data_IF_481483855377
#
_entry.id   IF_481483855377
#
_cell.length_a   1.000
_cell.length_b   1.000
_cell.length_c   1.000
_cell.angle_alpha   90.00
_cell.angle_beta   90.00
_cell.angle_gamma   90.00
#
_symmetry.space_group_name_H-M   'P 1'
#
loop_
_entity.id
_entity.type
_entity.pdbx_description
1 polymer ?
#
# COMPACT_ATOMS: atom_id res chain seq x y z
N UNK A 1 10.33 3.82 14.79
CA UNK A 1 9.62 4.23 14.21
C UNK A 1 9.84 4.84 12.81
N UNK A 2 8.79 4.42 11.89
CA UNK A 2 9.63 5.35 10.38
C UNK A 2 8.37 6.34 10.13
N UNK A 3 8.53 6.94 9.44
CA UNK A 3 7.42 7.89 8.41
C UNK A 3 7.78 8.66 7.63
N UNK A 4 7.08 8.97 7.01
CA UNK A 4 6.96 9.93 5.38
C UNK A 4 7.34 11.78 5.50
N UNK A 5 8.75 12.25 5.08
CA UNK A 5 9.00 13.30 5.25
C UNK A 5 8.58 14.08 3.18
N UNK A 6 8.17 14.80 3.19
CA UNK A 6 8.46 15.60 2.14
C UNK A 6 8.92 16.37 1.65
N UNK A 7 10.06 16.55 1.42
CA UNK A 7 11.50 17.52 1.00
C UNK A 7 10.79 18.42 0.05
N UNK A 8 10.50 20.11 0.11
CA UNK A 8 10.13 20.65 -1.11
C UNK A 8 12.21 21.07 -0.84
N UNK A 9 12.12 21.04 -2.58
CA UNK A 9 13.56 22.01 -3.01
C UNK A 9 12.87 23.51 -3.38
N UNK A 10 13.70 24.40 -2.78
CA UNK A 10 13.14 25.61 -3.06
C UNK A 10 14.13 26.47 -4.13
N UNK A 11 14.83 25.86 -4.57
CA UNK A 11 16.03 26.00 -5.20
C UNK A 11 15.76 25.28 -7.21
N UNK A 12 14.60 24.08 -7.24
CA UNK A 12 14.40 23.61 -7.99
C UNK A 12 13.38 23.42 -8.25
N UNK A 13 12.09 23.54 -9.41
CA UNK A 13 10.87 23.68 -10.37
C UNK A 13 11.53 22.54 -11.59
N UNK A 14 9.90 21.78 -11.51
CA UNK A 14 9.78 21.17 -12.59
C UNK A 14 8.88 22.05 -13.66
N UNK A 15 9.01 21.30 -14.96
CA UNK A 15 9.15 21.44 -16.11
C UNK A 15 7.49 22.26 -16.19
N UNK A 16 7.07 21.38 -15.15
CA UNK A 16 5.20 21.80 -15.10
C UNK A 16 5.10 22.89 -14.19
N UNK A 17 6.35 23.64 -13.84
CA UNK A 17 5.88 24.82 -13.03
C UNK A 17 5.89 24.40 -11.39
N UNK A 18 5.55 23.64 -10.96
CA UNK A 18 5.36 23.06 -9.53
C UNK A 18 6.97 22.96 -8.94
N UNK A 19 7.10 23.22 -7.81
CA UNK A 19 7.73 23.06 -6.68
C UNK A 19 8.63 21.31 -7.30
N UNK A 20 9.85 21.23 -6.76
CA UNK A 20 10.43 20.03 -6.80
C UNK A 20 10.10 19.33 -5.52
N UNK A 21 9.51 18.61 -4.99
CA UNK A 21 9.30 18.10 -3.40
C UNK A 21 10.08 16.02 -3.81
N UNK A 22 11.19 15.84 -2.79
CA UNK A 22 11.74 14.76 -2.87
C UNK A 22 11.17 13.94 -1.31
N UNK A 23 10.20 13.40 -2.13
CA UNK A 23 9.83 12.07 -0.82
C UNK A 23 11.20 10.94 -0.21
N UNK A 24 11.59 11.71 1.37
CA UNK A 24 12.26 10.75 2.01
C UNK A 24 11.43 9.91 3.52
N UNK A 25 12.04 8.58 3.02
CA UNK A 25 11.76 7.85 4.13
C UNK A 25 12.54 7.61 5.51
N UNK A 26 11.72 8.50 6.67
CA UNK A 26 12.66 8.89 7.95
C UNK A 26 12.63 7.86 8.88
N UNK A 27 13.85 7.14 9.47
CA UNK A 27 13.63 6.24 10.15
C UNK A 27 14.33 7.10 11.45
N UNK A 28 13.25 7.04 12.90
CA UNK A 28 13.71 7.44 13.86
C UNK A 28 13.62 6.80 15.39
N UNK A 29 14.54 6.39 16.10
CA UNK A 29 14.70 6.42 17.08
C UNK A 29 13.37 5.82 17.92
N UNK A 30 12.74 7.54 17.98
CA UNK A 30 11.85 7.42 18.86
C UNK A 30 10.83 8.75 18.63
N UNK A 31 9.74 8.81 18.97
CA UNK A 31 8.83 9.70 18.34
C UNK A 31 9.61 11.23 19.35
N UNK A 32 9.58 12.17 18.43
CA UNK A 32 10.18 13.68 18.47
C UNK A 32 11.52 13.33 18.40
N UNK A 33 12.47 12.27 18.27
CA UNK A 33 14.27 12.48 18.18
C UNK A 33 14.43 13.52 17.67
N UNK A 34 15.70 13.82 18.01
CA UNK A 34 16.53 15.51 17.50
C UNK A 34 16.57 14.57 15.93
N UNK A 35 16.63 15.84 15.23
CA UNK A 35 16.89 15.72 13.43
C UNK A 35 18.50 15.28 13.18
N UNK A 36 19.82 15.03 14.27
CA UNK A 36 20.85 14.44 14.29
C UNK A 36 20.58 12.51 14.11
N UNK A 37 19.72 12.63 14.98
CA UNK A 37 19.67 10.96 15.40
C UNK A 37 18.77 10.24 14.21
N UNK A 38 18.18 11.03 13.29
CA UNK A 38 16.81 10.47 12.06
C UNK A 38 18.14 9.92 11.00
N UNK A 39 17.67 8.87 10.72
CA UNK A 39 18.24 8.37 9.22
C UNK A 39 17.59 8.72 8.16
N UNK A 40 17.70 9.34 7.25
CA UNK A 40 16.63 9.95 5.78
C UNK A 40 17.32 8.84 4.99
N UNK A 41 16.19 8.06 4.12
CA UNK A 41 16.39 7.88 3.33
C UNK A 41 15.68 7.99 1.67
N UNK A 42 15.85 8.36 0.37
CA UNK A 42 15.25 8.68 -0.54
C UNK A 42 14.21 7.61 -0.98
N UNK A 43 12.99 7.99 -1.28
CA UNK A 43 11.79 7.37 -2.07
C UNK A 43 12.34 6.81 -3.34
N UNK A 44 12.37 5.74 -3.81
CA UNK A 44 12.98 5.58 -4.99
C UNK A 44 11.90 5.84 -6.50
N UNK A 45 11.76 6.74 -6.21
CA UNK A 45 10.46 7.13 -7.52
C UNK A 45 10.67 6.38 -8.48
N UNK A 46 11.42 5.66 -9.38
CA UNK A 46 11.23 5.06 -10.67
C UNK A 46 10.76 3.33 -9.93
N UNK A 47 11.00 3.29 -8.93
CA UNK A 47 10.95 1.80 -8.58
C UNK A 47 9.31 1.68 -7.90
N UNK A 48 9.03 0.38 -7.89
CA UNK A 48 7.54 0.53 -7.29
C UNK A 48 7.45 0.25 -5.92
N UNK A 49 6.61 0.67 -5.27
CA UNK A 49 6.81 1.11 -3.65
C UNK A 49 5.61 0.02 -2.89
N UNK A 50 6.27 -1.07 -1.89
CA UNK A 50 5.23 -1.98 -1.34
C UNK A 50 5.80 -1.54 0.36
N UNK A 51 4.54 -0.48 1.04
CA UNK A 51 3.81 -0.39 2.20
C UNK A 51 3.27 -1.10 3.00
N UNK A 52 4.24 -1.99 4.23
CA UNK A 52 3.60 -3.04 4.92
C UNK A 52 3.63 -2.19 6.18
N UNK A 53 3.09 -2.59 7.22
CA UNK A 53 2.65 -2.46 8.44
C UNK A 53 1.67 -2.36 9.37
N UNK A 54 1.29 -2.71 10.43
CA UNK A 54 0.06 -3.07 11.25
C UNK A 54 -0.69 -2.15 11.52
N UNK A 55 -2.20 -2.61 11.57
CA UNK A 55 -3.02 -1.48 11.48
C UNK A 55 -2.78 -0.45 12.30
N UNK A 56 -3.30 0.87 11.82
CA UNK A 56 -2.92 2.50 12.34
C UNK A 56 -1.58 2.59 12.31
N UNK A 57 -0.92 2.56 11.59
CA UNK A 57 0.81 2.40 11.01
C UNK A 57 0.93 3.57 10.44
N UNK A 58 -0.20 4.10 10.10
CA UNK A 58 -0.15 5.24 9.13
C UNK A 58 -0.08 4.86 7.75
N UNK A 59 -0.34 3.98 6.90
CA UNK A 59 0.20 3.27 5.71
C UNK A 59 -0.58 3.89 4.82
N UNK A 60 -2.43 4.28 4.94
CA UNK A 60 -3.04 4.82 4.23
C UNK A 60 -2.66 6.20 4.18
N UNK A 61 -2.36 6.86 5.17
CA UNK A 61 -2.07 8.25 5.00
C UNK A 61 -0.74 8.08 4.62
N UNK A 62 0.24 7.93 4.57
CA UNK A 62 1.48 7.70 3.32
C UNK A 62 1.43 7.73 2.02
N UNK A 63 0.57 6.62 1.47
CA UNK A 63 0.09 6.56 0.12
C UNK A 63 -0.71 7.96 0.02
N UNK A 64 -2.11 8.37 0.80
CA UNK A 64 -2.34 9.64 0.31
C UNK A 64 -1.63 10.75 0.15
N UNK A 65 -0.58 10.75 1.44
CA UNK A 65 0.53 12.43 1.01
C UNK A 65 1.45 11.84 -0.34
N UNK A 66 1.70 10.83 -0.74
CA UNK A 66 2.75 10.53 -1.92
C UNK A 66 1.31 11.01 -3.02
N UNK A 67 -0.19 10.77 -3.38
CA UNK A 67 -0.96 10.71 -4.04
C UNK A 67 -1.45 12.50 -4.62
N UNK A 68 -0.96 12.58 -3.39
CA UNK A 68 -1.82 14.59 -3.48
C UNK A 68 -0.06 15.38 -3.93
N UNK A 69 0.76 14.59 -3.21
CA UNK A 69 1.73 15.11 -4.18
C UNK A 69 2.49 14.81 -5.36
N UNK A 70 1.72 13.91 -5.99
CA UNK A 70 2.33 13.19 -6.71
C UNK A 70 2.76 14.04 -8.18
N UNK A 71 2.43 15.34 -8.34
CA UNK A 71 2.54 16.25 -9.55
C UNK A 71 3.84 16.61 -9.57
N UNK A 72 4.32 17.01 -7.99
CA UNK A 72 5.67 17.68 -7.47
C UNK A 72 6.77 16.98 -7.27
N UNK A 73 6.51 15.38 -7.54
CA UNK A 73 7.58 14.05 -6.83
C UNK A 73 7.80 13.11 -8.61
N UNK A 74 6.81 13.51 -9.30
CA UNK A 74 6.77 12.65 -10.71
C UNK A 74 6.55 13.57 -11.89
N UNK A 75 6.24 14.66 -11.36
CA UNK A 75 5.40 15.44 -12.64
C UNK A 75 4.12 15.39 -12.96
N UNK A 76 3.81 16.33 -13.75
CA UNK A 76 2.18 16.18 -14.85
C UNK A 76 2.18 14.79 -15.28
N UNK A 77 1.12 14.26 -14.83
CA UNK A 77 1.07 12.57 -15.71
C UNK A 77 -0.31 12.30 -15.55
N UNK A 78 -0.95 11.72 -16.30
CA UNK A 78 -2.20 11.48 -16.71
C UNK A 78 -2.86 11.02 -15.50
N UNK A 79 -4.16 10.92 -15.40
CA UNK A 79 -5.10 11.07 -14.08
C UNK A 79 -4.43 9.88 -13.21
N UNK A 80 -3.76 9.51 -11.71
CA UNK A 80 -3.65 7.94 -11.73
C UNK A 80 -5.40 7.26 -10.88
N UNK A 81 -5.12 6.00 -10.86
CA UNK A 81 -5.86 5.11 -10.69
C UNK A 81 -5.86 4.99 -9.22
N UNK A 82 -6.69 4.32 -8.28
CA UNK A 82 -6.66 4.58 -6.77
C UNK A 82 -7.45 3.58 -6.95
N UNK A 83 -7.56 2.63 -6.20
CA UNK A 83 -7.34 0.72 -5.30
C UNK A 83 -8.16 0.66 -4.51
N UNK A 84 -9.14 1.17 -4.00
CA UNK A 84 -9.06 0.58 -2.60
C UNK A 84 -9.63 -0.43 -1.75
N UNK A 85 -9.13 -1.46 -1.03
CA UNK A 85 -9.40 -2.97 -0.74
C UNK A 85 -11.01 -2.71 -0.21
N UNK A 86 -10.67 -1.72 0.33
CA UNK A 86 -12.58 -2.04 1.76
C UNK A 86 -13.46 -1.44 0.85
N UNK A 87 -13.37 -0.39 0.36
CA UNK A 87 -14.26 0.21 -0.92
C UNK A 87 -15.42 -0.39 -2.02
N UNK A 88 -16.13 -0.26 -2.21
CA UNK A 88 -16.63 -1.17 -3.74
C UNK A 88 -16.34 -0.97 -4.81
N UNK A 89 -16.18 -1.42 -5.67
CA UNK A 89 -16.21 -1.32 -6.81
C UNK A 89 -16.35 -0.09 -8.01
N UNK A 90 -17.21 0.65 -7.63
CA UNK A 90 -18.05 1.67 -8.16
C UNK A 90 -16.62 2.29 -7.65
N UNK A 91 -15.89 2.86 -6.74
CA UNK A 91 -15.27 4.08 -6.32
C UNK A 91 -13.77 3.62 -7.19
N UNK A 92 -13.66 2.55 -7.51
CA UNK A 92 -12.48 2.75 -8.14
C UNK A 92 -12.26 3.32 -9.61
N UNK A 93 -14.03 3.35 -10.49
CA UNK A 93 -14.20 4.08 -11.36
C UNK A 93 -14.42 5.92 -12.03
N UNK A 94 -14.18 6.02 -10.63
CA UNK A 94 -14.62 7.85 -10.75
C UNK A 94 -12.92 8.24 -10.60
N UNK A 95 -12.24 7.54 -12.06
CA UNK A 95 -11.26 8.76 -12.31
C UNK A 95 -11.43 9.71 -13.48
N UNK A 96 -10.67 10.95 -12.67
CA UNK A 96 -11.33 12.35 -13.70
C UNK A 96 -10.91 11.83 -15.57
N UNK A 97 -11.40 12.10 -15.74
CA UNK A 97 -11.45 12.16 -17.78
C UNK A 97 -11.02 10.91 -18.56
N UNK A 98 -11.46 10.03 -17.66
CA UNK A 98 -11.30 8.67 -18.43
C UNK A 98 -12.51 8.61 -19.29
N UNK A 99 -13.33 9.54 -19.18
CA UNK A 99 -15.01 9.12 -20.06
C UNK A 99 -14.39 9.66 -21.66
N UNK A 100 -13.54 10.80 -21.29
CA UNK A 100 -12.72 11.57 -22.51
C UNK A 100 -11.41 10.63 -22.70
N UNK A 101 -10.76 9.93 -22.49
CA UNK A 101 -10.19 9.37 -22.69
C UNK A 101 -10.78 7.88 -23.68
N UNK A 102 -11.95 7.43 -22.93
CA UNK A 102 -12.61 6.54 -24.02
C UNK A 102 -13.09 6.60 -24.84
N UNK A 103 -13.87 7.97 -24.90
CA UNK A 103 -14.13 8.05 -26.21
C UNK A 103 -13.16 8.59 -27.14
N UNK A 104 -12.03 9.01 -26.64
CA UNK A 104 -10.59 8.98 -27.83
C UNK A 104 -10.82 8.00 -28.14
N UNK A 105 -10.85 6.91 -27.83
CA UNK A 105 -10.25 5.72 -28.37
C UNK A 105 -11.15 4.93 -29.43
N UNK A 106 -12.54 5.86 -29.42
CA UNK A 106 -13.50 4.99 -30.35
C UNK A 106 -12.62 4.69 -31.87
N UNK A 107 -12.29 3.42 -32.13
CA UNK A 107 -12.23 3.54 -33.98
C UNK A 107 -13.30 3.33 -34.55
N UNK A 108 -13.09 4.16 -35.74
CA UNK A 108 -14.59 3.93 -36.36
C UNK A 108 -15.12 2.93 -36.91
N UNK A 109 -13.90 1.40 -37.16
CA UNK A 109 -13.78 0.44 -37.63
C UNK A 109 -15.18 -0.57 -36.51
N UNK A 110 -15.08 -0.06 -35.23
CA UNK A 110 -15.79 -0.95 -34.14
C UNK A 110 -16.09 0.16 -32.96
N UNK A 111 -17.58 0.98 -33.12
CA UNK A 111 -17.51 1.93 -32.44
C UNK A 111 -17.78 1.06 -30.95
N UNK A 112 -17.31 1.34 -30.07
CA UNK A 112 -17.37 1.11 -28.54
C UNK A 112 -18.49 1.64 -28.27
N UNK A 113 -19.10 1.19 -27.25
CA UNK A 113 -20.86 1.75 -26.48
C UNK A 113 -20.17 2.38 -25.72
N UNK A 114 -21.05 4.07 -25.37
CA UNK A 114 -20.60 5.07 -24.59
C UNK A 114 -20.11 5.06 -23.23
N UNK A 115 -19.31 5.41 -22.36
CA UNK A 115 -18.90 5.18 -20.68
C UNK A 115 -20.47 5.11 -20.22
N UNK A 116 -21.01 5.82 -20.38
CA UNK A 116 -22.35 6.17 -19.41
C UNK A 116 -22.90 4.82 -19.43
N UNK A 117 -22.88 3.75 -20.94
CA UNK A 117 -23.65 2.43 -20.98
C UNK A 117 -23.43 1.26 -20.42
N UNK A 118 -21.86 1.46 -20.49
CA UNK A 118 -20.93 0.48 -19.52
C UNK A 118 -21.40 0.04 -18.32
N UNK A 119 -21.59 -1.24 -18.29
CA UNK A 119 -21.88 -2.03 -16.74
C UNK A 119 -20.60 -1.33 -15.99
N UNK A 120 -20.54 -1.54 -14.89
CA UNK A 120 -19.41 -1.35 -13.74
C UNK A 120 -18.42 -2.33 -14.12
N UNK A 121 -18.38 -3.72 -14.47
CA UNK A 121 -17.84 -4.57 -14.55
C UNK A 121 -16.86 -3.97 -15.72
N UNK A 122 -17.47 -3.50 -17.29
CA UNK A 122 -16.51 -3.68 -18.13
C UNK A 122 -15.95 -2.20 -17.46
N UNK A 123 -16.13 -1.33 -17.38
CA UNK A 123 -15.49 0.12 -16.80
C UNK A 123 -14.25 -0.59 -16.16
N UNK A 124 -14.57 -1.52 -15.25
CA UNK A 124 -13.88 -2.16 -14.06
C UNK A 124 -12.39 -2.39 -14.95
N UNK A 125 -12.65 -3.06 -15.94
CA UNK A 125 -11.84 -4.07 -17.01
C UNK A 125 -10.95 -2.92 -17.59
N UNK A 126 -11.98 -1.84 -18.27
CA UNK A 126 -10.81 -0.98 -19.58
C UNK A 126 -9.60 -0.12 -18.31
N UNK A 127 -10.07 -0.62 -16.77
CA UNK A 127 -8.85 0.55 -15.92
C UNK A 127 -7.43 -0.19 -16.83
N UNK A 128 -7.51 -1.17 -17.00
CA UNK A 128 -5.72 -1.94 -17.34
C UNK A 128 -5.25 -1.50 -18.34
N UNK A 129 -6.09 -0.99 -18.77
CA UNK A 129 -6.24 -0.56 -20.72
C UNK A 129 -5.87 1.30 -20.56
N UNK A 130 -6.50 1.72 -19.80
CA UNK A 130 -6.12 3.14 -19.29
C UNK A 130 -5.18 3.49 -18.83
N UNK A 131 -4.51 2.37 -17.99
CA UNK A 131 -3.39 2.56 -17.29
C UNK A 131 -2.09 2.28 -18.51
N UNK A 132 -2.25 1.43 -19.54
CA UNK A 132 -1.08 0.44 -19.80
C UNK A 132 -0.94 1.69 -21.23
N UNK A 133 -2.27 2.57 -21.97
CA UNK A 133 -1.75 3.32 -22.66
C UNK A 133 -1.54 4.84 -22.07
N UNK A 134 -1.41 5.40 -21.20
CA UNK A 134 -1.81 6.60 -20.57
C UNK A 134 -0.70 7.00 -19.51
N UNK A 135 0.12 5.77 -19.29
CA UNK A 135 1.20 5.63 -18.45
C UNK A 135 0.89 5.83 -17.00
N UNK A 136 -0.39 6.19 -16.61
CA UNK A 136 -0.72 6.25 -15.11
C UNK A 136 -0.63 6.04 -14.36
N UNK A 137 0.33 6.13 -13.19
CA UNK A 137 0.33 5.78 -11.67
C UNK A 137 -0.74 5.13 -10.99
N UNK A 138 -0.70 3.88 -10.19
CA UNK A 138 -1.38 3.09 -9.87
C UNK A 138 -1.25 2.61 -8.25
N UNK A 139 -2.43 3.89 -7.54
CA UNK A 139 -2.41 3.38 -5.77
C UNK A 139 -3.16 2.05 -5.52
N UNK A 140 -2.49 1.33 -4.52
CA UNK A 140 -3.52 0.73 -4.25
C UNK A 140 -3.25 0.73 -1.99
N UNK A 141 -4.38 1.04 -1.78
CA UNK A 141 -4.92 0.53 -0.41
C UNK A 141 -5.35 -0.44 -0.56
N UNK A 142 -4.95 -0.50 1.34
CA UNK A 142 -5.24 -2.29 1.96
C UNK A 142 -5.20 -3.37 0.76
N UNK A 143 -4.62 -3.96 0.21
CA UNK A 143 -3.98 -4.67 -1.26
C UNK A 143 -4.48 -5.95 -0.08
N UNK A 144 -4.55 -5.89 1.29
CA UNK A 144 -4.68 -7.90 1.92
C UNK A 144 -6.35 -7.94 1.94
N UNK A 145 -7.25 -7.03 1.78
CA UNK A 145 -8.30 -6.80 1.63
C UNK A 145 -8.63 -7.65 0.59
N UNK A 146 -7.88 -7.07 -0.85
CA UNK A 146 -8.27 -7.40 -2.25
C UNK A 146 -8.64 -9.56 -2.44
N UNK A 147 -10.17 -9.06 -2.52
CA UNK A 147 -10.80 -10.93 -2.76
C UNK A 147 -11.25 -10.77 -4.12
N UNK A 148 -11.27 -12.15 -4.60
CA UNK A 148 -12.65 -12.01 -5.76
C UNK A 148 -11.99 -11.55 -6.89
N UNK A 149 -13.58 -10.83 -7.65
CA UNK A 149 -13.12 -10.00 -9.07
C UNK A 149 -12.09 -8.75 -8.83
N UNK A 150 -12.23 -7.80 -7.58
CA UNK A 150 -10.95 -6.72 -7.13
C UNK A 150 -9.69 -7.63 -7.68
N UNK A 151 -9.65 -8.28 -6.68
CA UNK A 151 -8.22 -9.16 -7.12
C UNK A 151 -7.59 -9.27 -7.80
N UNK A 152 -8.66 -9.75 -9.17
CA UNK A 152 -8.16 -10.16 -10.31
C UNK A 152 -8.16 -9.03 -11.29
N UNK A 153 -8.73 -7.71 -10.94
CA UNK A 153 -9.04 -6.59 -11.50
C UNK A 153 -7.53 -5.40 -11.36
N UNK A 154 -7.25 -5.86 -10.11
CA UNK A 154 -6.20 -4.92 -9.07
C UNK A 154 -4.89 -5.68 -9.82
N UNK A 155 -4.93 -6.96 -10.27
CA UNK A 155 -3.87 -7.91 -11.07
C UNK A 155 -3.70 -7.04 -11.93
N UNK A 156 -5.00 -7.09 -12.82
CA UNK A 156 -4.68 -6.70 -14.24
C UNK A 156 -4.07 -5.19 -14.56
N UNK A 157 -4.56 -4.52 -13.65
CA UNK A 157 -3.90 -3.15 -12.81
C UNK A 157 -2.58 -3.11 -12.97
N UNK A 158 -2.39 -3.84 -11.97
CA UNK A 158 -0.75 -4.14 -11.81
C UNK A 158 0.55 -4.33 -12.68
N UNK A 159 0.05 -5.64 -13.49
CA UNK A 159 0.59 -5.53 -14.85
C UNK A 159 0.83 -4.74 -15.50
N UNK A 160 -0.23 -3.96 -15.81
CA UNK A 160 -0.01 -2.39 -16.95
C UNK A 160 0.48 -1.55 -16.39
N UNK A 161 0.69 -1.39 -15.10
CA UNK A 161 1.15 -0.52 -14.64
C UNK A 161 2.80 -0.46 -14.76
N UNK A 162 3.31 1.13 -15.37
CA UNK A 162 4.87 0.78 -15.07
C UNK A 162 5.39 1.51 -13.51
N UNK A 163 4.41 1.73 -12.90
CA UNK A 163 4.86 2.12 -11.50
C UNK A 163 3.65 2.16 -10.54
N UNK A 164 3.49 1.64 -9.71
CA UNK A 164 2.57 1.16 -8.64
C UNK A 164 2.96 1.27 -7.31
N UNK A 165 1.96 1.95 -6.40
CA UNK A 165 2.34 1.94 -5.13
C UNK A 165 1.24 1.30 -3.91
N UNK A 166 1.63 0.18 -3.87
CA UNK A 166 0.52 -0.66 -2.59
C UNK A 166 0.49 -0.37 -1.11
N UNK A 167 -0.07 -0.20 -0.46
CA UNK A 167 -0.32 -0.57 1.28
C UNK A 167 -0.76 -2.21 1.11
N UNK A 168 -0.26 -3.17 2.27
CA UNK A 168 -0.71 -3.57 2.96
C UNK A 168 -0.27 -3.94 4.50
N UNK A 169 -1.37 -4.86 5.10
CA UNK A 169 -0.87 -5.23 6.31
C UNK A 169 0.55 -5.90 6.77
N UNK A 170 0.70 -6.86 5.73
CA UNK A 170 2.23 -7.55 5.57
C UNK A 170 2.14 -8.54 4.44
N UNK A 171 2.88 -8.37 3.85
CA UNK A 171 3.32 -8.69 2.56
C UNK A 171 3.18 -10.61 2.29
N UNK A 172 3.23 -11.06 3.32
CA UNK A 172 2.20 -12.94 3.83
C UNK A 172 0.69 -12.57 3.35
N UNK A 173 0.34 -11.73 3.87
CA UNK A 173 -1.01 -11.08 3.10
C UNK A 173 -1.50 -10.57 2.14
N UNK A 174 -0.77 -10.49 1.30
CA UNK A 174 -0.98 -10.02 0.08
C UNK A 174 -2.15 -11.41 -0.67
N UNK A 175 -3.09 -11.23 -1.70
CA UNK A 175 -3.68 -12.11 -2.29
C UNK A 175 -2.28 -13.23 -3.35
N UNK A 176 -2.94 -14.18 -3.23
CA UNK A 176 -1.62 -15.39 -4.47
C UNK A 176 -1.78 -15.12 -5.49
N UNK A 177 -2.71 -14.27 -6.23
CA UNK A 177 -2.82 -13.35 -7.24
C UNK A 177 -2.05 -12.57 -7.34
N UNK A 178 -1.66 -11.45 -6.94
CA UNK A 178 -0.77 -10.05 -6.66
C UNK A 178 0.46 -10.71 -6.15
N UNK A 179 0.79 -11.27 -5.38
CA UNK A 179 2.20 -11.84 -4.50
C UNK A 179 3.06 -12.06 -5.50
N UNK A 180 3.14 -12.82 -6.69
CA UNK A 180 3.86 -13.27 -7.02
C UNK A 180 4.91 -11.98 -8.59
N UNK A 181 3.34 -10.93 -8.56
CA UNK A 181 3.67 -9.88 -9.30
C UNK A 181 4.57 -9.03 -8.53
N UNK A 182 4.26 -8.55 -6.82
CA UNK A 182 5.30 -8.25 -6.43
C UNK A 182 6.80 -8.74 -6.20
N UNK A 183 6.46 -9.71 -6.10
CA UNK A 183 8.12 -10.93 -6.14
C UNK A 183 8.85 -10.61 -7.27
N UNK A 184 8.01 -10.56 -8.24
CA UNK A 184 9.20 -10.44 -9.93
C UNK A 184 9.49 -9.07 -9.59
N UNK A 185 8.95 -7.92 -9.30
CA UNK A 185 8.59 -6.69 -9.88
C UNK A 185 9.97 -5.81 -8.72
N UNK A 186 10.56 -6.88 -8.03
CA UNK A 186 11.42 -6.67 -6.30
C UNK A 186 10.86 -4.83 -6.01
N UNK A 187 9.80 -4.54 -5.64
CA UNK A 187 9.92 -2.99 -4.78
C UNK A 187 10.38 -2.94 -3.90
N UNK A 188 10.46 -1.49 -3.53
CA UNK A 188 11.41 -1.21 -2.47
C UNK A 188 10.18 -1.14 -1.43
N UNK A 189 10.54 -2.04 -0.52
CA UNK A 189 9.61 -2.66 0.83
C UNK A 189 10.16 -1.35 1.90
N UNK A 190 8.89 -1.05 2.76
CA UNK A 190 9.11 -0.18 3.62
C UNK A 190 7.96 -0.71 4.57
N UNK A 191 8.27 -0.96 5.73
CA UNK A 191 7.32 -2.04 6.65
C UNK A 191 7.74 -0.28 8.05
N UNK A 192 6.16 -0.04 8.43
CA UNK A 192 6.28 0.55 9.22
C UNK A 192 5.65 -0.03 10.39
N UNK A 193 6.63 0.43 11.47
CA UNK A 193 6.29 -0.28 12.77
C UNK A 193 5.23 0.75 13.33
N UNK A 194 4.49 -0.19 13.90
CA UNK A 194 3.28 0.44 14.70
C UNK A 194 3.65 0.60 16.32
N UNK A 195 3.31 1.57 17.07
CA UNK A 195 3.71 2.03 18.90
C UNK A 195 2.54 0.94 19.21
N UNK A 196 1.52 -0.09 19.17
CA UNK A 196 0.43 -0.16 19.60
C UNK A 196 0.83 -1.77 20.71
N UNK A 197 0.46 -1.46 21.34
CA UNK A 197 0.96 -2.11 22.92
C UNK A 197 0.74 -3.56 22.52
N UNK A 198 -0.03 -4.37 21.29
CA UNK A 198 0.19 -5.54 20.56
C UNK A 198 1.56 -6.16 21.09
N UNK A 199 2.70 -5.57 20.95
CA UNK A 199 4.31 -6.18 21.71
C UNK A 199 3.76 -6.47 22.95
N UNK A 200 4.05 -5.76 23.84
CA UNK A 200 4.12 -5.61 24.75
C UNK A 200 2.73 -6.50 25.67
N UNK A 201 1.67 -6.98 24.83
CA UNK A 201 0.95 -8.10 25.26
C UNK A 201 1.82 -9.83 25.40
N UNK A 202 2.34 -9.50 23.98
CA UNK A 202 3.41 -10.71 23.88
C UNK A 202 4.31 -11.32 25.48
N UNK A 203 4.77 -9.74 25.29
CA UNK A 203 5.97 -9.72 26.44
C UNK A 203 5.66 -10.01 27.49
N UNK A 204 4.55 -9.09 28.12
CA UNK A 204 3.16 -9.94 29.09
C UNK A 204 3.42 -11.30 29.23
N UNK A 205 2.64 -11.58 28.20
CA UNK A 205 2.34 -13.35 28.77
C UNK A 205 3.78 -13.79 28.72
N UNK A 206 4.92 -13.83 28.24
CA UNK A 206 6.38 -14.30 28.51
C UNK A 206 6.43 -14.00 30.27
N UNK A 207 6.40 -13.04 30.50
CA UNK A 207 6.61 -12.51 31.55
C UNK A 207 5.63 -13.29 32.98
N UNK A 208 4.22 -13.44 32.49
CA UNK A 208 3.59 -14.32 33.61
C UNK A 208 3.92 -15.84 33.25
N UNK A 209 4.06 -16.08 32.07
CA UNK A 209 5.18 -17.89 31.86
C UNK A 209 6.44 -17.98 33.04
N UNK A 210 7.18 -16.65 32.50
CA UNK A 210 8.05 -17.04 33.74
C UNK A 210 8.02 -16.85 34.97
N UNK A 211 7.12 -16.41 35.39
CA UNK A 211 6.87 -16.09 36.39
C UNK A 211 6.19 -17.36 37.69
N UNK A 212 5.10 -18.16 36.72
CA UNK A 212 4.44 -19.57 36.46
C UNK A 212 5.89 -20.52 36.80
N UNK A 213 6.61 -20.42 36.43
CA UNK A 213 7.96 -20.95 36.53
C UNK A 213 8.64 -20.89 38.03
N UNK A 214 8.53 -19.51 38.01
CA UNK A 214 9.54 -19.33 39.41
C UNK A 214 9.17 -20.09 40.60
N UNK A 215 7.82 -19.90 40.69
CA UNK A 215 6.84 -19.64 41.60
C UNK A 215 6.41 -21.19 42.24
N UNK A 216 7.09 -22.12 40.83
CA UNK A 216 6.77 -23.55 41.14
C UNK A 216 5.24 -23.88 40.24
N UNK A 217 5.13 -23.44 39.72
CA UNK A 217 3.55 -23.67 38.74
C UNK A 217 3.97 -23.83 37.49
N UNK A 218 5.04 -24.95 37.08
CA UNK A 218 5.24 -25.11 35.94
C UNK A 218 3.93 -25.89 34.67
N UNK A 219 3.40 -26.27 35.45
CA UNK A 219 1.87 -27.22 34.64
C UNK A 219 0.92 -26.15 33.82
N UNK A 220 0.78 -24.93 34.63
CA UNK A 220 0.21 -23.43 34.30
C UNK A 220 1.51 -22.74 33.49
N UNK A 221 2.44 -22.66 33.31
CA UNK A 221 3.51 -22.18 32.55
C UNK A 221 3.46 -22.42 31.03
N UNK A 222 3.57 -24.17 31.13
CA UNK A 222 4.04 -25.33 30.08
C UNK A 222 2.46 -25.13 29.31
N UNK A 223 1.22 -24.85 30.06
CA UNK A 223 -0.07 -24.72 29.24
C UNK A 223 -0.10 -23.38 28.61
N UNK A 224 0.47 -22.34 28.67
CA UNK A 224 0.35 -21.15 28.24
C UNK A 224 1.21 -20.55 27.40
N UNK A 225 2.09 -21.46 27.92
CA UNK A 225 3.97 -21.42 26.68
C UNK A 225 3.08 -22.20 25.60
N UNK A 226 2.48 -23.44 25.59
CA UNK A 226 2.14 -24.05 24.34
C UNK A 226 0.87 -23.06 23.91
N UNK A 227 0.17 -22.36 24.68
CA UNK A 227 -1.17 -21.99 23.73
C UNK A 227 -0.46 -20.94 23.50
N UNK A 228 0.57 -20.24 23.75
CA UNK A 228 0.89 -18.81 23.09
C UNK A 228 1.98 -19.12 21.66
N UNK A 229 2.94 -20.44 21.53
CA UNK A 229 3.22 -21.00 20.86
C UNK A 229 2.61 -21.43 19.40
N UNK A 230 1.18 -22.01 19.52
CA UNK A 230 -0.18 -21.74 19.36
C UNK A 230 -0.63 -21.12 18.21
N UNK A 231 -0.42 -19.94 18.86
CA UNK A 231 -1.27 -18.60 18.54
C UNK A 231 -0.51 -17.84 17.66
N UNK A 232 0.86 -18.26 18.20
CA UNK A 232 2.31 -17.58 16.43
C UNK A 232 2.23 -17.89 15.40
N UNK A 233 1.26 -19.37 15.39
CA UNK A 233 1.52 -20.04 14.05
C UNK A 233 1.61 -18.97 12.79
N UNK A 234 2.31 -19.24 11.45
CA UNK A 234 1.99 -18.15 10.52
C UNK A 234 0.57 -17.61 9.41
N UNK A 235 -0.27 -18.69 10.67
CA UNK A 235 -1.73 -18.80 10.26
C UNK A 235 -2.45 -18.39 11.14
N UNK A 236 -2.14 -18.14 12.11
CA UNK A 236 -3.19 -17.84 13.49
C UNK A 236 -3.92 -16.32 12.74
N UNK A 237 -5.28 -16.86 12.64
CA UNK A 237 -6.26 -16.09 12.32
C UNK A 237 -5.99 -14.82 13.20
N UNK A 238 -6.16 -13.65 12.55
CA UNK A 238 -6.29 -12.59 13.61
C UNK A 238 -7.14 -11.96 12.83
N UNK A 239 -8.58 -11.68 13.58
CA UNK A 239 -9.62 -11.61 13.40
C UNK A 239 -9.70 -9.87 12.14
N UNK A 240 -10.41 -9.87 10.97
CA UNK A 240 -9.74 -9.06 10.62
C UNK A 240 -10.44 -7.50 10.26
#
# INVERSE_FOLDING_TARGET
>A
MRFLKLRTDSKRTRKSGHKYVTPLIVDAPRRYAPSKSRRERALKRKQCQLITGAHDSGKSRWLCRLYDSRVEIWGAQSEPVWLEGLMPLSSWIEVPGIDKWHAEKQDDENPAPPWAKLNLQQKAALLSEYIAETGAMLFIDDAHKLTGRKAQIARQCMLASKLWLVSASEEGRLPPSVRPLVERREPQRTNLESDVSYDTTKVLIWIVIATCMMAGAWEAGAVLGGLQMLGTGRRSSRAD
#
